data_IF_953125789076
#
_entry.id   IF_953125789076
#
_cell.length_a   1.000
_cell.length_b   1.000
_cell.length_c   1.000
_cell.angle_alpha   90.00
_cell.angle_beta   90.00
_cell.angle_gamma   90.00
#
_symmetry.space_group_name_H-M   'P 1'
#
loop_
_entity.id
_entity.type
_entity.pdbx_description
1 polymer ?
#
# COMPACT_ATOMS: atom_id res chain seq x y z
N UNK A 1 16.31 -21.84 15.09
CA UNK A 1 15.64 -21.84 13.75
C UNK A 1 14.56 -20.92 13.67
N UNK A 2 15.01 -19.49 13.10
CA UNK A 2 14.11 -18.97 12.79
C UNK A 2 13.04 -19.25 11.65
N UNK A 3 11.44 -18.55 12.09
CA UNK A 3 10.33 -18.71 11.07
C UNK A 3 10.38 -17.38 10.61
N UNK A 4 10.39 -17.48 8.94
CA UNK A 4 10.79 -16.45 7.78
C UNK A 4 9.42 -16.66 7.34
N UNK A 5 8.43 -15.58 7.32
CA UNK A 5 7.55 -15.73 6.03
C UNK A 5 8.14 -14.91 4.38
N UNK A 6 8.36 -15.47 3.73
CA UNK A 6 8.32 -14.54 1.85
C UNK A 6 7.45 -14.58 1.35
N UNK A 7 7.19 -12.72 0.71
CA UNK A 7 6.31 -12.98 -0.24
C UNK A 7 7.13 -12.30 -1.25
N UNK A 8 6.79 -13.01 -2.54
CA UNK A 8 7.23 -12.27 -3.48
C UNK A 8 5.89 -11.79 -4.57
N UNK A 9 6.21 -10.53 -5.28
CA UNK A 9 5.10 -10.39 -6.36
C UNK A 9 5.08 -10.89 -7.54
N UNK A 10 4.35 -10.61 -8.29
CA UNK A 10 4.05 -10.61 -10.07
C UNK A 10 5.01 -10.34 -10.81
N UNK A 11 5.60 -9.34 -10.56
CA UNK A 11 7.06 -9.56 -11.11
C UNK A 11 7.73 -10.50 -10.72
N UNK A 12 8.12 -10.79 -9.45
CA UNK A 12 9.51 -11.74 -9.56
C UNK A 12 9.25 -13.34 -10.10
N UNK A 13 7.90 -13.31 -9.82
CA UNK A 13 7.88 -14.82 -10.67
C UNK A 13 6.95 -14.34 -11.57
N UNK A 14 7.08 -13.38 -12.89
CA UNK A 14 6.35 -13.52 -14.40
C UNK A 14 6.52 -14.66 -15.22
N UNK A 15 8.04 -15.16 -14.89
CA UNK A 15 8.54 -15.70 -15.67
C UNK A 15 9.35 -17.52 -15.80
N UNK A 16 9.75 -18.15 -16.20
CA UNK A 16 10.35 -19.28 -15.68
C UNK A 16 11.51 -19.09 -15.22
N UNK A 17 12.35 -17.95 -15.59
CA UNK A 17 13.34 -17.59 -14.92
C UNK A 17 13.35 -17.02 -13.65
N UNK A 18 11.99 -16.04 -13.54
CA UNK A 18 11.93 -15.64 -11.79
C UNK A 18 11.67 -16.70 -11.01
N UNK A 19 10.87 -17.84 -11.44
CA UNK A 19 10.26 -18.85 -10.85
C UNK A 19 11.47 -19.55 -9.89
N UNK A 20 13.05 -19.47 -11.26
CA UNK A 20 13.80 -20.47 -10.89
C UNK A 20 14.72 -19.37 -9.85
N UNK A 21 14.63 -18.29 -9.88
CA UNK A 21 15.31 -17.71 -8.56
C UNK A 21 15.00 -17.53 -7.73
N UNK A 22 13.66 -17.11 -7.78
CA UNK A 22 12.82 -17.59 -6.23
C UNK A 22 13.38 -18.43 -5.98
N UNK A 23 13.07 -19.51 -6.53
CA UNK A 23 13.21 -20.82 -6.18
C UNK A 23 14.59 -21.23 -5.67
N UNK A 24 15.21 -21.10 -5.94
CA UNK A 24 17.22 -20.83 -5.40
C UNK A 24 16.86 -20.14 -4.16
N UNK A 25 16.48 -19.02 -4.07
CA UNK A 25 16.86 -17.78 -3.02
C UNK A 25 15.60 -18.54 -1.54
N UNK A 26 14.88 -18.92 -2.24
CA UNK A 26 14.05 -19.99 -1.11
C UNK A 26 14.46 -20.87 -0.20
N UNK A 27 14.65 -21.93 -1.28
CA UNK A 27 15.93 -23.02 -0.75
C UNK A 27 16.76 -22.86 -0.11
N UNK A 28 17.63 -21.66 -0.73
CA UNK A 28 19.16 -20.94 0.55
C UNK A 28 18.77 -20.42 1.81
N UNK A 29 17.26 -19.86 2.00
CA UNK A 29 16.94 -19.44 3.18
C UNK A 29 16.91 -20.42 3.97
N UNK A 30 16.33 -21.72 3.34
CA UNK A 30 15.67 -23.25 4.12
C UNK A 30 17.23 -23.38 4.70
N UNK A 31 18.37 -23.72 3.91
CA UNK A 31 19.46 -24.19 3.78
C UNK A 31 20.49 -23.87 4.75
N UNK A 32 20.47 -22.38 5.36
CA UNK A 32 20.70 -21.47 6.25
C UNK A 32 20.13 -21.89 7.97
N UNK A 33 19.20 -23.11 7.66
CA UNK A 33 18.94 -23.64 8.81
C UNK A 33 17.66 -22.55 9.67
N UNK A 34 16.59 -22.06 8.71
CA UNK A 34 15.68 -21.21 8.76
C UNK A 34 14.45 -22.40 8.57
N UNK A 35 13.05 -22.30 9.28
CA UNK A 35 12.01 -22.40 8.98
C UNK A 35 11.12 -21.62 7.65
N UNK A 36 10.88 -22.15 6.25
CA UNK A 36 10.62 -21.09 5.73
C UNK A 36 8.96 -21.43 5.37
N UNK A 37 8.16 -20.22 5.19
CA UNK A 37 6.43 -19.73 4.29
C UNK A 37 7.14 -18.93 3.51
N UNK A 38 6.26 -19.72 2.34
CA UNK A 38 6.17 -18.35 0.90
C UNK A 38 5.17 -17.84 0.37
N UNK A 39 4.75 -16.76 0.66
CA UNK A 39 2.87 -16.32 -0.27
C UNK A 39 3.75 -16.05 -1.81
N UNK A 40 2.93 -16.16 -2.64
CA UNK A 40 3.19 -15.87 -4.08
C UNK A 40 1.95 -15.18 -4.66
N UNK A 41 1.85 -14.01 -5.32
CA UNK A 41 1.14 -13.85 -6.26
C UNK A 41 1.08 -14.22 -7.72
N UNK A 42 -0.18 -13.89 -8.68
CA UNK A 42 -0.36 -14.49 -9.59
C UNK A 42 1.16 -13.81 -10.20
N UNK A 43 1.53 -14.78 -11.43
CA UNK A 43 2.49 -14.22 -12.80
C UNK A 43 2.12 -13.57 -13.15
N UNK A 44 3.23 -12.55 -13.27
CA UNK A 44 3.20 -10.84 -13.64
C UNK A 44 2.06 -10.19 -14.38
N UNK A 45 1.07 -9.84 -15.32
CA UNK A 45 -0.13 -9.41 -15.44
C UNK A 45 -0.76 -10.58 -15.11
N UNK A 46 -1.01 -11.79 -15.41
CA UNK A 46 -2.17 -12.64 -15.13
C UNK A 46 -3.18 -12.29 -14.69
N UNK A 47 -3.62 -11.40 -13.68
CA UNK A 47 -4.67 -10.97 -12.96
C UNK A 47 -5.41 -10.31 -13.67
N UNK A 48 -4.53 -9.06 -14.19
CA UNK A 48 -4.69 -8.09 -15.12
C UNK A 48 -5.79 -9.10 -16.53
N UNK A 49 -5.14 -9.89 -17.31
CA UNK A 49 -5.53 -10.76 -18.17
C UNK A 49 -6.62 -11.46 -18.09
N UNK A 50 -6.75 -11.90 -16.43
CA UNK A 50 -8.46 -12.47 -16.35
C UNK A 50 -8.82 -11.37 -16.15
N UNK A 51 -9.06 -10.47 -15.64
CA UNK A 51 -9.79 -9.36 -16.11
C UNK A 51 -10.11 -9.16 -17.22
N UNK A 52 -9.39 -8.68 -18.24
CA UNK A 52 -9.28 -8.46 -19.53
C UNK A 52 -10.38 -9.12 -20.39
N UNK A 53 -9.79 -10.52 -19.78
CA UNK A 53 -10.57 -12.11 -21.14
C UNK A 53 -12.08 -11.69 -20.02
N UNK A 54 -12.37 -11.40 -18.64
CA UNK A 54 -14.05 -11.42 -18.06
C UNK A 54 -14.55 -10.11 -18.78
N UNK A 55 -13.97 -8.86 -19.18
CA UNK A 55 -14.59 -8.13 -19.98
C UNK A 55 -15.22 -7.94 -21.14
N UNK A 56 -14.07 -9.14 -21.86
CA UNK A 56 -14.63 -9.51 -23.35
C UNK A 56 -15.54 -10.44 -23.26
N UNK A 57 -16.18 -10.76 -22.38
CA UNK A 57 -17.13 -12.01 -21.91
C UNK A 57 -18.57 -11.35 -21.59
N UNK A 58 -18.27 -10.20 -20.67
CA UNK A 58 -19.17 -10.12 -20.46
C UNK A 58 -18.83 -8.01 -20.09
N UNK A 59 -20.61 -7.46 -19.94
CA UNK A 59 -20.01 -5.98 -20.27
C UNK A 59 -20.36 -5.40 -18.92
N UNK A 60 -20.72 -6.32 -17.66
CA UNK A 60 -20.56 -5.91 -16.61
C UNK A 60 -19.29 -6.74 -15.61
N UNK A 61 -17.85 -6.44 -15.40
CA UNK A 61 -17.00 -6.59 -14.56
C UNK A 61 -17.29 -6.26 -13.30
N UNK A 62 -18.28 -6.69 -12.45
CA UNK A 62 -18.68 -6.11 -10.88
C UNK A 62 -17.37 -7.27 -10.06
N UNK A 63 -17.31 -6.71 -8.91
CA UNK A 63 -16.81 -7.22 -7.71
C UNK A 63 -17.97 -8.56 -7.36
N UNK A 64 -17.38 -10.20 -7.78
CA UNK A 64 -18.64 -11.28 -7.73
C UNK A 64 -17.96 -12.20 -7.14
N UNK A 65 -18.93 -13.58 -6.80
CA UNK A 65 -18.27 -14.56 -6.58
C UNK A 65 -17.29 -15.52 -7.67
N UNK A 66 -18.04 -15.33 -8.82
CA UNK A 66 -17.38 -15.92 -10.02
C UNK A 66 -16.32 -15.19 -10.63
N UNK A 67 -16.40 -13.60 -10.53
CA UNK A 67 -14.89 -13.14 -10.24
C UNK A 67 -13.45 -13.36 -9.23
N UNK A 68 -13.79 -13.77 -8.05
CA UNK A 68 -13.54 -14.20 -6.81
C UNK A 68 -12.38 -15.26 -7.51
N UNK A 69 -13.73 -16.31 -7.93
CA UNK A 69 -13.39 -17.82 -9.02
C UNK A 69 -11.88 -17.56 -9.70
N UNK A 70 -12.22 -16.76 -10.37
CA UNK A 70 -11.60 -16.52 -11.69
C UNK A 70 -10.46 -16.02 -11.38
N UNK A 71 -10.10 -15.01 -10.79
CA UNK A 71 -8.78 -14.25 -10.35
C UNK A 71 -8.26 -15.36 -9.48
N UNK A 72 -8.45 -16.19 -8.50
CA UNK A 72 -7.69 -16.80 -7.82
C UNK A 72 -6.92 -17.88 -8.41
N UNK A 73 -7.18 -18.15 -9.75
CA UNK A 73 -6.33 -18.94 -10.81
C UNK A 73 -5.08 -18.98 -10.60
N UNK A 74 -4.36 -17.74 -10.69
CA UNK A 74 -3.66 -17.51 -11.56
C UNK A 74 -2.50 -17.60 -10.09
N UNK A 75 -2.27 -17.11 -8.38
CA UNK A 75 -2.01 -17.51 -7.76
C UNK A 75 -1.83 -19.22 -7.41
N UNK A 76 -2.68 -20.15 -7.63
CA UNK A 76 -2.80 -21.17 -7.69
C UNK A 76 -1.55 -21.90 -8.77
N UNK A 77 -1.63 -21.01 -10.13
CA UNK A 77 -0.44 -21.68 -10.96
C UNK A 77 0.76 -21.35 -10.47
N UNK A 78 0.74 -20.08 -10.04
CA UNK A 78 2.20 -19.41 -9.39
C UNK A 78 2.65 -20.53 -8.27
N UNK A 79 1.88 -21.06 -7.06
CA UNK A 79 2.35 -21.81 -5.92
C UNK A 79 2.71 -23.36 -6.58
N UNK A 80 1.59 -23.76 -7.35
CA UNK A 80 2.41 -25.30 -8.06
C UNK A 80 3.52 -25.55 -8.70
N UNK A 81 3.86 -24.24 -9.92
CA UNK A 81 4.90 -24.19 -10.75
C UNK A 81 6.25 -23.89 -9.65
N UNK A 82 6.14 -22.84 -8.90
CA UNK A 82 7.00 -22.81 -7.40
C UNK A 82 7.53 -24.28 -6.71
N UNK A 83 6.00 -24.89 -6.31
CA UNK A 83 6.60 -25.79 -5.69
C UNK A 83 7.76 -27.07 -6.40
N UNK A 84 7.23 -26.85 -7.51
CA UNK A 84 7.63 -27.98 -8.41
C UNK A 84 9.52 -27.11 -8.58
N UNK A 85 9.40 -25.80 -9.03
CA UNK A 85 11.18 -25.75 -9.18
C UNK A 85 11.78 -25.87 -7.67
N UNK A 86 11.31 -25.65 -6.63
CA UNK A 86 11.83 -26.15 -5.23
C UNK A 86 11.89 -27.63 -5.09
N UNK A 87 10.99 -28.50 -5.65
CA UNK A 87 11.26 -29.74 -5.31
C UNK A 87 12.46 -30.46 -6.64
N UNK A 88 12.49 -29.78 -7.34
CA UNK A 88 13.63 -30.31 -8.57
C UNK A 88 15.28 -29.62 -7.91
N UNK A 89 15.19 -28.46 -6.89
CA UNK A 89 16.27 -28.22 -5.90
C UNK A 89 16.59 -29.09 -5.59
N UNK A 90 15.76 -30.11 -4.52
CA UNK A 90 15.87 -31.25 -3.78
C UNK A 90 15.71 -31.09 -2.50
N UNK A 91 15.04 -30.02 -2.55
CA UNK A 91 14.03 -29.51 -1.14
C UNK A 91 12.90 -29.78 -1.37
N UNK A 92 11.96 -29.93 -0.03
CA UNK A 92 10.60 -30.68 0.16
C UNK A 92 9.27 -29.33 -0.19
N UNK A 93 9.07 -28.99 -0.92
CA UNK A 93 7.87 -27.86 -1.03
C UNK A 93 6.07 -28.52 -1.29
N UNK A 94 5.23 -27.75 -0.48
CA UNK A 94 4.01 -28.10 -0.10
C UNK A 94 2.92 -27.04 -0.74
N UNK A 95 2.35 -26.98 -1.73
CA UNK A 95 1.34 -25.86 -2.15
C UNK A 95 0.28 -25.70 -1.45
N UNK A 96 -0.14 -24.71 -0.77
CA UNK A 96 -1.88 -24.25 -0.50
C UNK A 96 -2.08 -23.37 -1.18
N UNK A 97 -3.58 -23.46 -1.11
CA UNK A 97 -4.52 -22.09 -1.38
C UNK A 97 -4.99 -21.45 -0.10
N UNK A 98 -5.34 -20.13 -0.39
CA UNK A 98 -5.63 -19.60 0.91
C UNK A 98 -6.53 -20.14 1.72
N UNK A 99 -7.47 -20.77 1.36
CA UNK A 99 -8.58 -21.52 2.02
C UNK A 99 -8.02 -22.84 3.26
N UNK A 100 -7.31 -23.52 2.03
CA UNK A 100 -6.15 -24.82 2.69
C UNK A 100 -4.98 -23.89 4.00
N UNK A 101 -4.39 -22.48 3.32
CA UNK A 101 -3.59 -21.98 4.34
C UNK A 101 -4.32 -21.30 5.87
N UNK A 102 -5.91 -21.64 5.68
CA UNK A 102 -6.84 -21.10 7.17
C UNK A 102 -7.02 -20.11 6.78
N UNK A 103 -6.95 -18.95 5.44
CA UNK A 103 -7.51 -17.46 5.70
C UNK A 103 -8.88 -17.89 5.38
N UNK A 104 -9.51 -17.28 6.91
CA UNK A 104 -10.91 -16.73 7.04
C UNK A 104 -11.07 -15.26 6.60
N UNK A 105 -12.19 -15.13 5.79
CA UNK A 105 -12.92 -13.71 5.79
C UNK A 105 -14.37 -13.65 5.68
N UNK A 106 -14.21 -12.42 5.63
CA UNK A 106 -16.25 -11.95 5.42
C UNK A 106 -16.50 -12.31 4.39
N UNK A 107 -17.83 -12.26 3.46
CA UNK A 107 -18.33 -12.28 2.33
C UNK A 107 -18.37 -11.45 1.44
N UNK A 108 -17.57 -10.39 1.37
CA UNK A 108 -17.26 -9.42 0.56
C UNK A 108 -16.51 -9.54 -0.40
N UNK A 109 -16.73 -9.91 -1.87
CA UNK A 109 -16.68 -10.45 -2.87
C UNK A 109 -15.30 -9.04 -3.40
N UNK A 110 -14.20 -9.42 -4.20
CA UNK A 110 -13.60 -8.62 -4.56
C UNK A 110 -12.41 -7.58 -3.54
N UNK A 111 -12.82 -7.54 -2.31
CA UNK A 111 -12.50 -6.71 -1.17
C UNK A 111 -12.50 -7.80 0.42
N UNK A 112 -12.57 -8.70 0.29
CA UNK A 112 -12.90 -9.03 1.75
C UNK A 112 -11.52 -8.89 2.58
N UNK A 113 -12.20 -9.00 4.03
CA UNK A 113 -11.84 -8.26 5.33
C UNK A 113 -10.96 -9.97 5.61
N UNK A 114 -9.72 -10.46 6.44
CA UNK A 114 -9.74 -11.61 7.48
C UNK A 114 -10.45 -11.08 8.42
N UNK A 115 -11.17 -12.19 8.85
CA UNK A 115 -11.35 -12.41 10.30
C UNK A 115 -10.43 -13.28 11.07
N UNK A 116 -9.93 -13.85 10.76
CA UNK A 116 -9.57 -15.42 11.13
C UNK A 116 -8.04 -16.26 10.01
N UNK A 117 -6.76 -16.38 10.56
CA UNK A 117 -6.34 -16.97 10.02
C UNK A 117 -6.08 -18.47 11.20
N UNK A 118 -6.06 -19.41 10.72
CA UNK A 118 -5.94 -20.63 11.23
C UNK A 118 -4.60 -21.89 10.59
N UNK A 119 -3.55 -21.23 10.95
CA UNK A 119 -1.92 -21.76 10.03
C UNK A 119 -1.90 -23.35 10.50
N UNK A 120 -2.92 -23.95 11.00
CA UNK A 120 -2.39 -25.51 11.60
C UNK A 120 -1.78 -26.38 10.65
N UNK A 121 -2.52 -25.90 9.38
CA UNK A 121 -2.12 -27.22 8.38
C UNK A 121 -0.40 -26.49 7.87
N UNK A 122 -0.16 -25.17 7.37
CA UNK A 122 1.32 -24.86 7.25
C UNK A 122 1.80 -25.01 8.27
N UNK A 123 1.33 -24.93 9.82
CA UNK A 123 2.54 -25.53 11.04
C UNK A 123 3.00 -26.56 11.06
N UNK A 124 1.77 -27.73 10.63
CA UNK A 124 2.18 -29.19 10.21
C UNK A 124 3.14 -29.61 8.52
N UNK A 125 2.89 -28.92 8.01
CA UNK A 125 3.69 -28.84 6.88
C UNK A 125 5.11 -27.90 7.00
N UNK A 126 5.65 -27.17 7.95
CA UNK A 126 7.01 -26.53 8.21
C UNK A 126 7.44 -27.61 9.34
N UNK A 127 6.86 -28.53 10.39
CA UNK A 127 7.20 -29.52 11.30
C UNK A 127 7.45 -30.58 10.65
N UNK A 128 7.14 -30.60 9.45
CA UNK A 128 7.47 -32.16 8.51
C UNK A 128 8.91 -31.94 7.80
N UNK A 129 8.93 -30.69 8.06
CA UNK A 129 10.39 -29.77 7.19
C UNK A 129 10.11 -29.55 6.01
N UNK A 130 8.98 -29.06 5.52
CA UNK A 130 8.53 -28.59 4.23
C UNK A 130 8.61 -27.25 4.33
N UNK A 131 8.96 -26.85 2.67
CA UNK A 131 8.83 -25.36 2.44
C UNK A 131 7.32 -24.66 2.01
N UNK A 132 6.86 -24.59 3.16
CA UNK A 132 4.85 -23.94 2.61
C UNK A 132 4.75 -22.38 1.82
N UNK A 133 4.32 -22.92 0.55
CA UNK A 133 3.67 -22.30 -0.50
C UNK A 133 2.13 -22.12 -0.34
N UNK A 134 2.12 -20.56 -0.03
CA UNK A 134 0.27 -19.99 -0.01
C UNK A 134 0.29 -19.22 -1.11
N UNK A 135 -0.76 -19.60 -1.68
CA UNK A 135 -1.54 -18.75 -2.38
C UNK A 135 -1.65 -17.04 -1.81
N UNK A 136 -1.27 -16.27 -2.41
CA UNK A 136 -1.61 -15.13 -1.46
C UNK A 136 -2.91 -14.81 -2.26
N UNK A 137 -3.59 -13.32 -1.33
CA UNK A 137 -5.03 -12.56 -2.43
C UNK A 137 -5.89 -13.37 -1.80
N UNK A 138 -6.24 -14.59 -1.58
CA UNK A 138 -7.27 -14.86 -1.57
C UNK A 138 -7.70 -15.73 -0.32
N UNK A 139 -8.69 -15.71 0.05
CA UNK A 139 -9.67 -16.67 1.49
C UNK A 139 -10.80 -17.46 0.82
N UNK A 140 -11.27 -17.79 2.13
CA UNK A 140 -12.92 -18.42 2.06
C UNK A 140 -13.79 -17.79 3.19
N UNK A 141 -15.06 -17.75 2.58
CA UNK A 141 -15.93 -17.15 3.71
C UNK A 141 -16.00 -18.78 4.63
N UNK A 142 -16.38 -18.44 5.54
CA UNK A 142 -16.60 -19.84 6.75
C UNK A 142 -18.22 -20.06 6.28
N UNK A 143 -19.31 -19.14 6.16
CA UNK A 143 -20.28 -19.32 6.03
C UNK A 143 -20.70 -19.89 4.81
N UNK A 144 -20.34 -19.36 3.72
CA UNK A 144 -20.34 -19.58 2.37
C UNK A 144 -19.82 -21.14 2.14
N UNK A 145 -18.91 -20.86 1.94
CA UNK A 145 -17.71 -21.76 1.76
C UNK A 145 -17.40 -20.90 0.31
N UNK A 146 -17.83 -19.94 -0.16
CA UNK A 146 -16.95 -19.18 -1.37
C UNK A 146 -15.53 -18.81 -1.13
N UNK A 147 -15.10 -18.64 -1.89
CA UNK A 147 -13.80 -18.00 -1.85
C UNK A 147 -14.14 -16.55 -2.37
N UNK A 148 -12.95 -16.01 -1.45
CA UNK A 148 -13.24 -14.73 -1.67
C UNK A 148 -11.67 -13.65 -2.07
N UNK A 149 -11.76 -12.95 -2.39
CA UNK A 149 -10.79 -12.02 -3.46
C UNK A 149 -10.14 -11.03 -2.04
N UNK A 150 -8.82 -10.46 -1.37
CA UNK A 150 -8.71 -9.57 -0.81
C UNK A 150 -8.61 -8.12 -1.53
N UNK A 151 -8.42 -8.48 -2.43
CA UNK A 151 -8.28 -6.84 -3.56
C UNK A 151 -6.74 -6.36 -3.38
N UNK A 152 -6.60 -5.29 -4.37
CA UNK A 152 -5.25 -4.97 -4.31
C UNK A 152 -4.72 -5.12 -2.85
N UNK A 153 -3.03 -5.23 -3.03
CA UNK A 153 -2.17 -5.45 -1.61
C UNK A 153 -2.80 -6.84 -1.17
N UNK A 154 -3.41 -7.57 -1.26
CA UNK A 154 -3.91 -8.60 -0.88
C UNK A 154 -2.85 -9.87 -0.46
N UNK A 155 -1.69 -9.97 -1.63
CA UNK A 155 -1.01 -11.20 -1.36
C UNK A 155 -0.04 -10.39 -0.37
N UNK A 156 0.57 -9.17 -0.11
CA UNK A 156 1.03 -8.52 1.06
C UNK A 156 0.07 -8.84 2.66
N UNK A 157 -0.79 -8.68 2.35
CA UNK A 157 -1.69 -8.98 3.46
C UNK A 157 -1.59 -10.07 4.07
N UNK A 158 -1.89 -11.58 2.98
CA UNK A 158 -1.78 -12.46 3.51
C UNK A 158 -0.41 -13.00 4.02
N UNK A 159 0.76 -12.65 3.57
CA UNK A 159 1.87 -12.85 3.94
C UNK A 159 2.40 -12.21 5.68
N UNK A 160 1.72 -10.57 6.06
CA UNK A 160 2.16 -10.28 7.55
C UNK A 160 0.69 -10.83 8.07
N UNK A 161 -0.13 -11.61 7.69
CA UNK A 161 -1.55 -12.35 8.49
C UNK A 161 -0.99 -13.23 8.76
N UNK A 162 0.08 -14.05 8.19
CA UNK A 162 0.62 -15.50 8.15
C UNK A 162 1.82 -15.59 8.72
N UNK A 163 2.77 -14.52 8.85
CA UNK A 163 3.66 -14.65 9.63
C UNK A 163 3.09 -13.85 10.72
N UNK A 164 2.06 -13.08 11.36
CA UNK A 164 1.67 -13.04 12.55
C UNK A 164 0.90 -14.04 13.53
N UNK A 165 0.32 -14.54 13.00
CA UNK A 165 -0.50 -15.84 13.14
C UNK A 165 0.34 -17.44 13.45
N UNK A 166 1.60 -17.02 12.86
CA UNK A 166 2.89 -18.16 12.60
C UNK A 166 3.65 -17.56 14.14
N UNK A 167 3.86 -16.57 14.42
CA UNK A 167 4.71 -15.96 15.20
C UNK A 167 6.42 -15.78 14.56
N UNK A 168 5.99 -15.46 13.31
CA UNK A 168 7.64 -15.43 12.44
C UNK A 168 8.34 -14.51 13.40
N UNK A 169 9.14 -14.48 13.13
CA UNK A 169 10.40 -13.50 13.32
C UNK A 169 10.68 -12.41 12.81
N UNK A 170 10.27 -12.75 11.06
CA UNK A 170 10.30 -11.46 10.32
C UNK A 170 9.42 -11.98 9.17
N UNK A 171 8.60 -11.01 8.29
CA UNK A 171 8.17 -11.39 7.14
C UNK A 171 8.82 -10.82 6.04
N UNK A 172 9.55 -11.33 5.27
CA UNK A 172 10.50 -10.60 3.80
C UNK A 172 9.45 -9.93 2.62
N UNK A 173 9.47 -8.95 2.48
CA UNK A 173 8.40 -8.53 1.12
C UNK A 173 9.33 -8.44 -0.10
N UNK A 174 9.52 -9.13 -1.05
CA UNK A 174 10.36 -9.12 -2.36
C UNK A 174 9.39 -8.27 -3.41
N UNK A 175 10.11 -7.33 -3.80
CA UNK A 175 10.14 -6.41 -4.93
C UNK A 175 10.87 -6.19 -6.08
N UNK A 176 10.43 -5.13 -7.16
CA UNK A 176 11.32 -4.91 -8.22
C UNK A 176 12.37 -3.81 -7.99
N UNK A 177 12.20 -3.54 -6.61
CA UNK A 177 13.00 -2.37 -6.09
C UNK A 177 14.08 -2.96 -4.73
N UNK A 178 14.98 -2.09 -4.74
CA UNK A 178 16.14 -2.61 -3.58
C UNK A 178 15.61 -2.36 -2.12
N UNK A 179 14.58 -1.56 -1.66
CA UNK A 179 14.07 -1.48 -0.45
C UNK A 179 12.98 -0.12 -0.45
N UNK A 180 12.48 0.43 0.77
CA UNK A 180 11.85 1.42 0.69
C UNK A 180 12.80 2.58 0.13
N UNK A 181 12.32 3.40 -0.69
CA UNK A 181 13.02 4.83 -0.52
C UNK A 181 13.02 6.33 -1.18
N UNK A 182 13.58 7.40 -0.36
CA UNK A 182 12.90 8.64 0.21
C UNK A 182 12.20 9.41 -0.92
N UNK A 183 11.68 8.82 -1.95
CA UNK A 183 10.25 9.02 -3.58
C UNK A 183 10.61 8.10 -4.29
N UNK A 184 9.79 7.55 -4.92
CA UNK A 184 9.86 7.01 -6.32
C UNK A 184 10.73 7.03 -7.06
N UNK A 185 12.05 6.18 -6.99
CA UNK A 185 13.04 5.95 -7.85
C UNK A 185 12.49 6.22 -9.45
N UNK A 186 11.35 5.83 -10.45
CA UNK A 186 10.80 5.93 -11.33
C UNK A 186 10.37 7.63 -11.63
N UNK A 187 10.07 8.34 -10.73
CA UNK A 187 9.95 9.82 -10.64
C UNK A 187 11.36 10.58 -10.31
N UNK A 188 12.28 10.21 -9.65
CA UNK A 188 12.98 10.97 -8.44
C UNK A 188 14.32 9.34 -8.77
N UNK A 189 14.99 9.66 -9.91
CA UNK A 189 16.51 8.36 -10.23
C UNK A 189 16.95 8.50 -9.09
N UNK A 190 17.63 10.15 -8.26
CA UNK A 190 18.52 10.09 -7.19
C UNK A 190 17.88 10.07 -5.32
N UNK A 191 16.87 9.20 -5.70
CA UNK A 191 16.26 8.59 -3.77
C UNK A 191 17.13 8.12 -3.82
N UNK A 192 17.41 8.15 -2.33
CA UNK A 192 17.92 6.99 -1.62
C UNK A 192 17.51 6.46 -1.16
N UNK A 193 17.99 5.12 -0.84
CA UNK A 193 16.86 3.60 -0.67
C UNK A 193 17.39 4.30 1.66
N UNK A 194 16.15 3.71 2.25
CA UNK A 194 16.60 3.70 3.50
C UNK A 194 16.42 2.54 4.19
N UNK A 195 17.63 2.45 5.20
CA UNK A 195 17.83 1.48 5.96
C UNK A 195 17.44 0.95 6.55
N UNK A 196 16.22 2.27 7.31
CA UNK A 196 15.48 1.52 8.64
C UNK A 196 14.20 2.67 8.56
N UNK A 197 12.74 1.84 8.52
CA UNK A 197 11.66 3.23 8.53
C UNK A 197 10.97 2.60 9.99
N UNK A 198 10.54 3.46 10.31
CA UNK A 198 9.07 2.91 11.56
C UNK A 198 8.06 2.52 11.04
N UNK A 199 7.36 2.03 11.71
CA UNK A 199 5.99 1.61 11.02
C UNK A 199 5.13 2.88 10.94
N UNK A 200 5.01 3.51 11.80
CA UNK A 200 4.00 4.81 11.73
C UNK A 200 4.63 5.71 10.45
N UNK A 201 6.53 5.97 10.21
CA UNK A 201 6.16 6.50 8.84
C UNK A 201 5.94 6.05 8.29
N UNK A 202 6.20 4.76 7.38
CA UNK A 202 5.97 3.55 6.37
C UNK A 202 4.46 3.55 6.10
N UNK A 203 3.54 3.83 7.57
CA UNK A 203 1.89 3.43 7.08
C UNK A 203 1.59 5.08 6.47
N UNK A 204 2.23 6.55 6.82
CA UNK A 204 2.15 7.75 6.35
C UNK A 204 2.42 7.39 4.82
N UNK A 205 3.68 6.62 5.01
CA UNK A 205 4.05 6.91 3.64
C UNK A 205 3.16 6.03 2.06
N UNK A 206 3.22 4.75 2.81
CA UNK A 206 2.13 4.10 2.40
C UNK A 206 0.50 4.48 1.77
N UNK A 207 -0.10 5.26 2.90
CA UNK A 207 -1.58 5.86 3.14
C UNK A 207 -1.52 7.07 1.71
N UNK A 208 -0.13 7.69 1.63
CA UNK A 208 -0.06 8.65 1.36
C UNK A 208 0.47 8.24 -0.53
N UNK A 209 0.75 7.30 -0.95
CA UNK A 209 0.49 6.29 -2.36
C UNK A 209 1.98 5.90 -2.47
N UNK A 210 2.47 5.35 -1.34
CA UNK A 210 4.36 5.01 -1.80
C UNK A 210 3.48 3.21 -2.20
N UNK A 211 3.80 2.92 -3.26
CA UNK A 211 4.03 1.49 -3.69
C UNK A 211 4.34 0.66 -3.29
N UNK A 212 5.58 0.69 -2.24
CA UNK A 212 6.23 -0.17 -2.08
C UNK A 212 5.55 -1.44 -1.27
N UNK A 213 4.45 -0.92 0.16
CA UNK A 213 3.84 -1.99 0.71
C UNK A 213 2.83 -1.38 0.51
N UNK A 214 1.41 -2.39 0.28
CA UNK A 214 -0.11 -2.17 0.82
C UNK A 214 0.01 -1.58 2.05
N UNK A 215 -1.15 -0.57 2.14
CA UNK A 215 -1.04 -0.20 3.38
C UNK A 215 -1.99 -1.17 5.05
N UNK A 216 -2.82 -1.80 4.37
CA UNK A 216 -3.37 -3.04 5.52
C UNK A 216 -2.19 -3.74 5.70
N UNK A 217 -1.05 -4.28 4.83
CA UNK A 217 -0.11 -4.60 5.50
C UNK A 217 0.54 -4.71 6.73
N UNK A 218 1.05 -2.77 6.46
CA UNK A 218 1.50 -2.11 6.95
C UNK A 218 0.55 -2.03 9.02
N UNK A 219 -0.53 -2.14 8.11
CA UNK A 219 -1.32 -1.75 9.71
C UNK A 219 -1.46 -3.12 10.43
N UNK A 220 -1.34 -4.29 9.69
CA UNK A 220 -1.12 -5.40 10.55
C UNK A 220 0.21 -5.77 10.93
N UNK A 221 1.01 -5.57 10.53
CA UNK A 221 2.29 -5.60 10.72
C UNK A 221 2.50 -4.72 12.26
N UNK A 222 2.41 -3.26 12.27
CA UNK A 222 2.11 -2.94 12.75
C UNK A 222 1.12 -3.23 14.52
N UNK A 223 0.02 -3.53 14.15
CA UNK A 223 -0.85 -4.13 15.21
C UNK A 223 -0.59 -5.25 15.82
N UNK A 224 -0.01 -6.14 14.99
CA UNK A 224 1.05 -7.43 16.00
C UNK A 224 2.42 -7.43 16.10
N UNK A 225 3.10 -5.84 16.25
CA UNK A 225 4.69 -5.86 16.60
C UNK A 225 5.50 -6.56 15.39
N UNK A 226 4.90 -6.91 13.78
CA UNK A 226 5.65 -8.00 13.09
C UNK A 226 7.19 -6.88 12.58
N UNK A 227 8.31 -7.58 12.96
CA UNK A 227 9.00 -6.49 11.87
C UNK A 227 9.28 -7.15 10.33
N UNK A 228 8.98 -6.11 9.44
CA UNK A 228 8.85 -6.00 7.90
C UNK A 228 10.37 -6.23 7.39
N UNK A 229 11.25 -7.02 6.52
CA UNK A 229 11.94 -6.71 5.78
C UNK A 229 11.56 -6.44 4.34
N UNK A 230 11.79 -5.40 3.80
CA UNK A 230 11.29 -5.00 1.97
C UNK A 230 12.66 -4.72 1.45
N UNK A 231 13.22 -5.88 0.14
CA UNK A 231 13.75 -6.61 -0.61
C UNK A 231 13.76 -6.63 -1.86
N UNK A 232 14.78 -6.51 -2.59
CA UNK A 232 14.25 -6.95 -4.36
C UNK A 232 14.65 -8.44 -4.47
N UNK A 233 13.87 -8.88 -4.86
CA UNK A 233 14.00 -10.19 -5.44
C UNK A 233 14.69 -10.65 -7.05
N UNK A 234 15.57 -9.16 -7.09
CA UNK A 234 16.48 -9.32 -8.68
C UNK A 234 17.70 -9.33 -7.69
N UNK A 235 18.12 -8.47 -6.67
CA UNK A 235 19.43 -8.31 -5.57
C UNK A 235 19.79 -9.30 -4.50
N UNK A 236 20.47 -9.05 -3.94
CA UNK A 236 21.11 -9.90 -2.94
C UNK A 236 21.44 -8.50 -2.00
N UNK A 237 21.05 -7.07 -2.24
CA UNK A 237 21.30 -5.86 -1.20
C UNK A 237 20.63 -6.58 -0.09
N UNK A 238 21.09 -5.62 1.27
CA UNK A 238 19.95 -5.41 2.34
C UNK A 238 18.94 -4.31 1.83
N UNK A 239 17.95 -5.10 2.05
CA UNK A 239 16.93 -4.32 2.19
C UNK A 239 16.75 -3.07 3.16
N UNK A 240 15.24 -2.92 3.13
CA UNK A 240 14.62 -1.97 4.37
C UNK A 240 14.46 -2.53 5.41
N UNK A 241 14.47 -2.17 6.92
CA UNK A 241 14.26 -3.00 7.43
C UNK A 241 12.92 -1.83 8.32
N UNK A 242 11.29 -2.40 8.24
CA UNK A 242 10.22 -1.63 8.97
C UNK A 242 10.45 -2.17 10.80
N UNK A 243 10.47 -1.15 11.18
CA UNK A 243 10.49 -1.47 12.75
C UNK A 243 9.61 -1.01 13.38
N UNK A 244 8.38 -2.08 14.49
CA UNK A 244 7.82 -1.24 15.14
C UNK A 244 8.43 0.19 16.41
N UNK A 245 7.41 1.09 16.75
CA UNK A 245 8.14 2.12 17.06
C UNK A 245 8.86 2.10 18.04
N UNK A 246 8.31 0.88 19.41
CA UNK A 246 9.04 0.42 20.72
C UNK A 246 9.90 -0.17 20.80
N UNK A 247 10.58 -0.63 18.88
CA UNK A 247 11.66 -1.66 19.38
C UNK A 247 13.00 -1.00 19.88
N UNK A 248 13.91 -1.76 20.22
CA UNK A 248 14.85 -1.39 20.84
C UNK A 248 16.05 -1.42 19.83
N UNK A 249 15.59 -1.88 18.90
CA UNK A 249 16.43 -1.66 17.58
C UNK A 249 16.43 -0.21 17.11
N UNK A 250 15.87 1.09 17.44
CA UNK A 250 15.88 2.12 16.89
C UNK A 250 16.84 2.96 17.77
N UNK A 251 18.03 2.30 17.80
CA UNK A 251 19.22 3.11 17.85
C UNK A 251 20.31 3.27 16.36
N UNK A 252 19.50 4.26 15.84
CA UNK A 252 20.18 4.58 14.29
C UNK A 252 21.86 4.74 14.46
N UNK A 253 22.59 3.96 14.01
CA UNK A 253 23.81 4.44 13.89
C UNK A 253 24.21 5.52 13.09
N UNK A 254 23.51 6.14 12.44
CA UNK A 254 23.28 7.20 11.77
C UNK A 254 22.81 8.52 12.28
N UNK A 255 21.87 8.37 13.79
CA UNK A 255 21.93 9.69 14.75
C UNK A 255 23.11 10.13 15.00
N UNK A 256 24.46 9.52 15.12
CA UNK A 256 25.50 9.67 15.87
C UNK A 256 26.48 11.28 14.99
N UNK A 257 25.60 11.60 13.73
CA UNK A 257 25.64 12.32 12.96
C UNK A 257 24.97 14.15 12.84
N UNK A 258 23.59 13.48 13.63
CA UNK A 258 22.80 14.70 12.79
C UNK A 258 22.22 15.12 14.31
N UNK A 259 22.32 16.70 14.33
CA UNK A 259 21.69 17.20 15.42
C UNK A 259 20.61 16.83 16.17
N UNK A 260 20.08 16.69 17.77
CA UNK A 260 19.22 15.56 18.23
C UNK A 260 17.94 16.60 18.26
N UNK A 261 17.62 17.86 17.64
CA UNK A 261 16.64 18.67 17.54
C UNK A 261 16.32 18.90 16.08
N UNK A 262 17.14 18.51 14.81
CA UNK A 262 16.64 18.75 13.67
C UNK A 262 15.82 17.55 13.08
N UNK A 263 15.09 17.81 12.08
CA UNK A 263 13.38 17.28 11.93
C UNK A 263 13.95 15.79 10.70
N UNK A 264 13.83 14.94 11.22
CA UNK A 264 13.94 13.54 10.27
C UNK A 264 12.97 13.35 9.53
N UNK A 265 13.78 14.10 8.00
CA UNK A 265 12.44 13.36 6.72
C UNK A 265 12.69 12.13 5.91
N UNK A 266 11.46 11.44 6.30
CA UNK A 266 12.24 10.02 5.76
C UNK A 266 11.65 9.69 4.23
N UNK A 267 10.81 10.69 3.84
CA UNK A 267 10.48 10.92 2.33
C UNK A 267 9.68 11.58 1.67
N UNK A 268 9.25 11.58 0.61
CA UNK A 268 8.03 12.26 -0.28
C UNK A 268 7.58 11.12 -0.94
N UNK A 269 6.05 10.82 -0.78
CA UNK A 269 5.00 10.37 -1.29
C UNK A 269 4.11 11.05 -2.08
N UNK A 270 3.63 10.16 -3.05
CA UNK A 270 2.30 11.01 -3.96
C UNK A 270 1.43 10.69 -4.76
N UNK A 271 0.85 10.54 -5.15
CA UNK A 271 -0.60 9.52 -5.21
C UNK A 271 -1.38 10.55 -6.41
N UNK A 272 -1.77 9.65 -7.48
CA UNK A 272 -1.64 10.55 -8.87
C UNK A 272 -3.68 9.56 -8.99
N UNK A 273 -4.00 8.84 -7.81
CA UNK A 273 -5.13 8.34 -7.96
C UNK A 273 -6.53 9.36 -7.18
N UNK A 274 -6.47 10.41 -7.05
CA UNK A 274 -6.86 11.53 -6.57
C UNK A 274 -8.32 11.94 -7.33
N UNK A 275 -9.10 12.54 -6.69
CA UNK A 275 -10.12 13.79 -6.68
C UNK A 275 -10.04 13.99 -5.85
N UNK A 276 -11.05 15.66 -5.85
CA UNK A 276 -11.07 16.73 -5.28
C UNK A 276 -12.89 16.99 -5.72
N UNK A 277 -13.64 16.62 -4.46
CA UNK A 277 -14.82 17.30 -4.38
C UNK A 277 -15.13 18.58 -3.55
N UNK A 278 -15.46 19.61 -4.20
CA UNK A 278 -15.63 20.63 -3.03
C UNK A 278 -17.53 20.57 -3.34
N UNK A 279 -18.17 20.99 -2.03
CA UNK A 279 -19.53 21.05 -1.81
C UNK A 279 -19.80 22.27 -1.34
N UNK A 280 -20.46 23.20 -2.05
CA UNK A 280 -20.25 24.84 -2.05
C UNK A 280 -21.21 24.99 -1.26
N UNK A 281 -21.26 26.63 -0.16
CA UNK A 281 -21.99 26.55 0.16
C UNK A 281 -23.18 25.70 1.19
N UNK A 282 -22.81 24.98 1.82
CA UNK A 282 -23.29 24.06 3.10
C UNK A 282 -23.96 24.87 3.75
N UNK A 283 -25.19 24.84 4.63
CA UNK A 283 -25.92 25.63 5.83
C UNK A 283 -25.06 25.11 6.66
N UNK A 284 -24.51 26.52 7.66
CA UNK A 284 -23.44 26.24 8.59
C UNK A 284 -24.02 26.28 9.91
N UNK A 285 -24.84 25.47 10.21
CA UNK A 285 -25.65 24.58 11.21
C UNK A 285 -24.86 23.07 11.77
N UNK A 286 -24.97 23.30 13.50
CA UNK A 286 -24.84 21.92 13.67
C UNK A 286 -25.64 20.29 13.16
N UNK A 287 -24.79 20.01 12.73
CA UNK A 287 -25.21 18.43 11.91
C UNK A 287 -25.16 18.39 10.27
N UNK A 288 -24.89 19.28 9.65
CA UNK A 288 -24.58 19.65 8.24
C UNK A 288 -23.47 18.71 7.73
N UNK A 289 -22.29 19.03 8.11
CA UNK A 289 -21.50 17.76 7.86
C UNK A 289 -21.49 16.51 8.07
N UNK A 290 -22.32 16.45 9.01
CA UNK A 290 -22.43 14.77 9.16
C UNK A 290 -23.80 14.82 8.07
N UNK A 291 -24.62 15.16 7.57
CA UNK A 291 -25.40 14.59 6.54
C UNK A 291 -24.54 14.49 5.54
N UNK A 292 -23.78 15.22 5.19
CA UNK A 292 -22.69 15.25 3.99
C UNK A 292 -22.06 13.91 3.84
N UNK A 293 -21.59 13.74 4.53
CA UNK A 293 -20.63 12.86 5.21
C UNK A 293 -21.72 11.13 5.39
N UNK A 294 -22.83 11.61 5.72
CA UNK A 294 -23.46 10.24 5.83
C UNK A 294 -24.02 9.82 4.66
N UNK A 295 -24.15 10.71 3.63
CA UNK A 295 -24.74 10.12 2.23
C UNK A 295 -23.18 9.44 1.56
N UNK A 296 -22.13 9.67 1.71
CA UNK A 296 -20.65 9.49 0.85
C UNK A 296 -20.60 8.28 1.61
N UNK A 297 -20.94 7.82 3.16
CA UNK A 297 -20.49 6.68 3.89
C UNK A 297 -21.86 5.55 3.36
N UNK A 298 -23.00 6.30 2.68
CA UNK A 298 -24.14 5.26 2.09
C UNK A 298 -23.82 4.67 1.06
N UNK A 299 -23.09 5.66 0.06
CA UNK A 299 -22.54 5.45 -0.95
C UNK A 299 -21.15 4.48 -1.12
N UNK A 300 -20.75 4.06 0.08
CA UNK A 300 -19.78 3.46 0.76
C UNK A 300 -18.19 3.72 -0.16
N UNK A 301 -18.01 5.18 -0.29
CA UNK A 301 -17.04 6.07 -0.77
C UNK A 301 -16.23 6.15 0.67
N UNK A 302 -14.66 5.90 0.30
CA UNK A 302 -13.47 6.42 1.31
C UNK A 302 -13.11 7.75 1.54
N UNK A 303 -12.87 8.63 2.08
CA UNK A 303 -12.22 10.02 2.32
C UNK A 303 -11.03 9.85 2.98
N UNK A 304 -9.97 10.69 2.35
CA UNK A 304 -8.79 10.92 2.67
C UNK A 304 -8.39 12.77 3.64
N UNK A 305 -8.47 14.06 2.28
CA UNK A 305 -8.44 14.88 3.02
C UNK A 305 -10.06 15.56 3.17
N UNK A 306 -9.96 15.81 4.56
CA UNK A 306 -11.50 17.23 4.84
C UNK A 306 -10.81 18.32 5.33
N UNK A 307 -11.41 19.32 4.66
CA UNK A 307 -11.01 20.70 4.80
C UNK A 307 -12.43 21.39 4.91
N UNK A 308 -12.64 21.77 5.56
CA UNK A 308 -13.87 22.83 5.99
C UNK A 308 -13.52 24.51 5.59
N UNK A 309 -14.32 25.35 5.35
CA UNK A 309 -14.14 26.64 5.26
C UNK A 309 -14.98 27.57 5.50
N UNK A 310 -14.89 28.63 5.93
CA UNK A 310 -16.23 29.72 6.26
C UNK A 310 -16.04 30.59 5.32
N UNK A 311 -16.60 30.92 4.45
CA UNK A 311 -16.09 32.17 3.22
C UNK A 311 -16.48 33.52 4.23
N UNK A 312 -15.46 34.81 4.33
CA UNK A 312 -16.04 35.60 4.86
C UNK A 312 -17.14 36.30 4.40
N UNK A 313 -17.47 36.17 2.37
CA UNK A 313 -18.14 36.90 2.45
C UNK A 313 -19.72 36.30 1.75
N UNK A 314 -20.23 35.37 2.41
CA UNK A 314 -20.86 34.76 2.73
C UNK A 314 -21.17 34.17 4.14
N UNK A 315 -21.95 35.06 4.86
CA UNK A 315 -22.45 34.26 5.85
C UNK A 315 -23.33 33.35 6.18
N UNK A 316 -23.44 32.69 7.06
CA UNK A 316 -24.46 31.73 7.41
C UNK A 316 -23.94 30.00 6.47
N UNK A 317 -23.35 29.86 5.75
CA UNK A 317 -22.74 28.57 4.66
C UNK A 317 -21.29 28.27 5.05
N UNK A 318 -21.16 27.31 4.33
CA UNK A 318 -19.47 27.19 4.36
C UNK A 318 -19.35 26.59 3.48
N UNK A 319 -17.87 26.21 2.62
CA UNK A 319 -17.83 25.27 1.60
C UNK A 319 -16.62 24.06 2.45
N UNK A 320 -17.57 22.27 2.13
CA UNK A 320 -16.52 21.71 2.25
C UNK A 320 -15.90 20.44 1.67
N UNK A 321 -14.64 20.55 1.30
CA UNK A 321 -13.94 20.06 0.24
C UNK A 321 -13.30 18.97 1.06
N UNK A 322 -13.07 17.82 0.21
CA UNK A 322 -12.45 16.44 0.72
C UNK A 322 -12.20 15.66 -0.57
N UNK A 323 -11.13 14.73 -0.31
CA UNK A 323 -10.07 14.02 -1.49
C UNK A 323 -10.75 12.43 -1.22
N UNK A 324 -10.86 11.75 -2.80
CA UNK A 324 -11.19 10.48 -2.42
C UNK A 324 -10.75 9.59 -3.60
N UNK A 325 -10.22 8.51 -3.73
CA UNK A 325 -10.13 7.66 -4.55
C UNK A 325 -10.81 7.88 -5.96
N UNK A 326 -10.39 8.18 -7.51
CA UNK A 326 -10.65 9.05 -8.74
C UNK A 326 -12.23 7.86 -8.92
N UNK A 327 -12.06 6.47 -8.61
CA UNK A 327 -12.54 5.08 -8.93
C UNK A 327 -14.15 5.35 -7.91
N UNK A 328 -13.90 5.83 -6.92
CA UNK A 328 -15.47 6.49 -6.23
C UNK A 328 -15.68 7.70 -6.56
N UNK A 329 -15.38 8.60 -7.48
CA UNK A 329 -15.82 9.97 -7.78
C UNK A 329 -17.46 10.14 -8.08
N UNK A 330 -17.62 9.14 -9.44
CA UNK A 330 -18.99 9.08 -9.92
C UNK A 330 -19.80 8.57 -8.91
N UNK A 331 -19.56 7.67 -7.72
CA UNK A 331 -20.48 7.54 -6.49
C UNK A 331 -20.98 8.50 -5.70
N UNK A 332 -19.55 8.96 -5.60
CA UNK A 332 -19.88 10.39 -4.53
C UNK A 332 -20.90 11.45 -5.00
N UNK A 333 -20.49 11.78 -6.43
CA UNK A 333 -21.08 12.96 -6.98
C UNK A 333 -22.51 12.54 -7.37
N UNK A 334 -22.91 11.33 -7.78
CA UNK A 334 -23.90 10.72 -7.75
C UNK A 334 -25.06 10.63 -6.61
N UNK A 335 -24.55 10.28 -5.17
CA UNK A 335 -25.01 10.71 -4.16
C UNK A 335 -24.88 12.31 -3.71
N UNK A 336 -24.29 12.74 -3.87
CA UNK A 336 -24.62 14.33 -3.37
C UNK A 336 -25.16 15.52 -4.32
N UNK A 337 -25.12 15.01 -5.75
CA UNK A 337 -26.69 15.62 -6.64
C UNK A 337 -27.89 15.09 -6.27
N UNK A 338 -28.21 14.36 -5.82
CA UNK A 338 -29.59 13.64 -5.68
C UNK A 338 -29.65 14.57 -4.33
N UNK A 339 -29.06 14.40 -3.22
CA UNK A 339 -29.60 15.11 -1.99
C UNK A 339 -29.30 17.00 -2.22
N UNK A 340 -28.84 17.26 -3.09
CA UNK A 340 -28.85 18.75 -3.35
C UNK A 340 -29.84 19.92 -2.98
N UNK A 341 -31.27 19.22 -2.97
CA UNK A 341 -32.31 20.52 -2.53
C UNK A 341 -32.34 19.84 -1.12
N UNK A 342 -32.43 18.36 -0.64
CA UNK A 342 -32.51 18.28 0.85
C UNK A 342 -31.15 18.51 1.87
N UNK A 343 -30.55 18.66 1.53
CA UNK A 343 -29.35 19.26 2.18
C UNK A 343 -28.93 20.79 2.14
N UNK A 344 -29.71 21.54 1.03
CA UNK A 344 -29.59 23.01 0.65
C UNK A 344 -28.27 23.32 0.04
N UNK A 345 -27.55 22.96 -0.01
CA UNK A 345 -26.21 23.33 -0.46
C UNK A 345 -26.40 23.55 -2.23
N UNK A 346 -25.55 24.48 -2.61
CA UNK A 346 -25.39 25.56 -4.22
C UNK A 346 -24.94 24.66 -4.86
N UNK A 347 -24.07 24.09 -4.74
CA UNK A 347 -23.26 23.20 -5.72
C UNK A 347 -22.27 22.41 -5.50
N UNK A 348 -21.90 21.42 -6.48
CA UNK A 348 -20.75 20.28 -6.38
C UNK A 348 -19.69 20.55 -7.38
N UNK A 349 -18.42 20.81 -7.34
CA UNK A 349 -17.50 20.66 -7.69
C UNK A 349 -16.67 19.70 -8.01
N UNK A 350 -16.52 18.77 -8.93
CA UNK A 350 -15.57 17.60 -8.72
C UNK A 350 -14.46 18.00 -10.02
N UNK A 351 -13.09 17.76 -9.26
CA UNK A 351 -12.23 17.48 -10.02
C UNK A 351 -11.22 16.62 -10.00
N UNK A 352 -11.06 15.78 -11.44
CA UNK A 352 -10.34 14.60 -11.07
C UNK A 352 -8.77 14.65 -11.40
N UNK A 353 -8.56 15.94 -12.11
CA UNK A 353 -7.01 16.07 -12.82
C UNK A 353 -6.28 16.81 -11.66
N UNK A 354 -6.17 16.29 -10.36
CA UNK A 354 -5.31 16.35 -8.90
C UNK A 354 -4.24 15.33 -8.59
N UNK A 355 -3.23 15.82 -7.89
CA UNK A 355 -2.59 14.82 -7.35
C UNK A 355 -2.18 15.16 -6.11
N UNK A 356 -2.12 13.97 -5.04
CA UNK A 356 -1.12 14.76 -3.44
C UNK A 356 -0.11 14.44 -3.69
N UNK A 357 0.65 15.27 -3.16
CA UNK A 357 1.83 15.44 -2.77
C UNK A 357 2.18 15.48 -1.05
N UNK A 358 3.04 14.66 -0.46
CA UNK A 358 3.18 14.15 1.08
C UNK A 358 4.41 14.18 1.12
N UNK A 359 5.19 15.00 2.40
CA UNK A 359 6.62 15.00 2.91
C UNK A 359 5.94 13.90 3.92
N UNK A 360 6.76 12.94 4.24
CA UNK A 360 6.54 12.27 5.85
C UNK A 360 7.91 12.35 6.34
N UNK A 361 7.91 12.37 8.01
CA UNK A 361 8.97 12.64 8.33
C UNK A 361 8.79 12.96 10.05
N UNK A 362 9.43 12.42 11.12
CA UNK A 362 9.82 12.97 12.35
C UNK A 362 9.85 14.64 12.36
N UNK A 363 9.32 15.21 13.75
CA UNK A 363 9.65 16.12 14.06
C UNK A 363 9.16 17.62 13.18
N UNK A 364 8.20 17.47 12.19
CA UNK A 364 7.93 18.51 11.60
C UNK A 364 7.24 19.43 12.02
N UNK A 365 6.49 19.29 13.51
CA UNK A 365 5.43 20.06 14.17
C UNK A 365 6.01 20.76 14.90
N UNK A 366 7.85 20.36 15.44
CA UNK A 366 8.37 21.18 16.35
C UNK A 366 9.78 21.67 15.65
N UNK A 367 9.68 21.80 13.92
CA UNK A 367 11.05 22.48 13.22
C UNK A 367 9.94 23.29 12.04
N UNK A 368 10.26 24.56 12.77
CA UNK A 368 9.55 25.98 11.93
C UNK A 368 9.94 26.02 10.48
N UNK A 369 11.28 25.82 9.83
CA UNK A 369 11.43 25.66 8.83
C UNK A 369 11.02 24.71 8.09
N UNK A 370 10.93 23.63 8.77
CA UNK A 370 10.20 22.69 7.71
C UNK A 370 8.86 23.21 6.46
N UNK A 371 7.91 23.41 6.91
CA UNK A 371 6.31 24.13 6.38
C UNK A 371 7.31 25.23 5.35
N UNK A 372 7.77 25.76 5.61
CA UNK A 372 8.84 26.85 5.01
C UNK A 372 9.31 26.18 3.42
N UNK A 373 10.60 25.99 4.17
CA UNK A 373 10.96 24.93 3.45
C UNK A 373 10.19 23.97 2.12
N UNK A 374 9.08 23.68 2.65
CA UNK A 374 7.95 22.91 1.28
C UNK A 374 7.53 23.86 0.93
N UNK A 375 6.94 24.69 1.01
CA UNK A 375 6.08 25.91 0.19
C UNK A 375 6.82 26.58 -0.12
N UNK A 376 8.16 26.84 -0.17
CA UNK A 376 8.77 27.60 -1.08
C UNK A 376 9.56 26.68 -1.76
N UNK A 377 9.90 25.46 -1.92
CA UNK A 377 10.18 24.76 -2.93
C UNK A 377 8.95 24.25 -3.90
N UNK A 378 7.72 24.46 -3.57
CA UNK A 378 6.60 24.39 -4.67
C UNK A 378 6.40 25.88 -5.06
N UNK A 379 6.79 26.83 -4.82
CA UNK A 379 6.36 28.10 -5.18
C UNK A 379 7.85 28.19 -6.45
N UNK A 380 8.81 28.10 -5.73
CA UNK A 380 10.58 27.61 -6.94
C UNK A 380 9.74 27.21 -8.08
N UNK A 381 9.16 25.79 -8.00
CA UNK A 381 9.05 25.42 -9.35
C UNK A 381 7.43 25.56 -9.89
N UNK A 382 6.54 26.54 -9.69
CA UNK A 382 5.64 27.13 -10.24
C UNK A 382 4.46 25.96 -9.75
N UNK A 383 4.59 25.54 -8.70
CA UNK A 383 2.97 24.43 -8.49
C UNK A 383 2.33 25.54 -7.60
N UNK A 384 0.90 25.15 -7.98
CA UNK A 384 -0.02 25.83 -7.11
C UNK A 384 -0.27 24.63 -6.37
N UNK A 385 -1.33 25.11 -5.08
CA UNK A 385 -1.91 24.37 -3.76
C UNK A 385 -3.37 24.68 -4.02
N UNK A 386 -3.97 23.82 -3.82
CA UNK A 386 -5.13 23.47 -3.94
C UNK A 386 -5.96 23.32 -2.32
N UNK A 387 -5.15 22.13 -1.81
CA UNK A 387 -5.79 22.13 -0.51
C UNK A 387 -4.68 21.86 0.23
N UNK A 388 -4.49 22.04 1.71
CA UNK A 388 -3.34 21.62 2.52
C UNK A 388 -3.69 20.72 3.48
N UNK A 389 -2.77 19.88 4.25
CA UNK A 389 -3.81 19.30 5.41
C UNK A 389 -2.19 18.50 6.44
N UNK A 390 -2.36 19.18 7.26
CA UNK A 390 -0.97 18.75 7.93
C UNK A 390 -1.19 17.02 9.27
N UNK A 391 -0.03 16.78 9.83
CA UNK A 391 -0.54 15.63 11.02
C UNK A 391 1.18 16.16 11.71
N UNK A 392 1.09 15.46 13.22
CA UNK A 392 2.54 15.49 13.47
C UNK A 392 4.02 15.01 12.90
N UNK A 393 3.22 13.93 11.69
CA UNK A 393 4.62 13.51 10.84
C UNK A 393 4.14 13.93 9.12
N UNK A 394 3.59 14.61 8.80
CA UNK A 394 3.02 14.63 7.13
C UNK A 394 2.53 16.07 7.16
N UNK A 395 3.07 16.32 6.01
CA UNK A 395 2.63 17.80 5.41
C UNK A 395 2.01 17.73 4.13
N UNK A 396 0.86 17.22 3.78
CA UNK A 396 0.43 16.86 2.65
C UNK A 396 -0.28 18.14 1.88
N UNK A 397 -0.27 17.95 0.60
CA UNK A 397 -0.43 19.15 -0.63
C UNK A 397 -2.03 18.88 -1.91
N UNK A 398 -2.70 18.95 -2.32
CA UNK A 398 -3.49 19.00 -3.58
C UNK A 398 -2.80 19.81 -4.58
N UNK A 399 -2.47 19.14 -4.96
CA UNK A 399 -2.22 19.82 -7.03
C UNK A 399 -2.73 19.57 -7.75
N UNK A 400 -2.25 20.44 -8.97
CA UNK A 400 -2.65 20.31 -10.40
C UNK A 400 -1.43 18.38 -10.94
N UNK A 401 -2.84 17.36 -11.10
CA UNK A 401 -1.89 16.34 -11.82
C UNK A 401 -0.58 16.38 -12.84
N UNK A 402 -0.62 17.74 -13.21
CA UNK A 402 0.33 17.62 -14.80
C UNK A 402 1.48 18.10 -14.02
N UNK A 403 1.55 18.41 -12.69
CA UNK A 403 2.55 19.79 -11.92
C UNK A 403 3.01 18.24 -10.96
N UNK A 404 2.44 17.21 -10.86
CA UNK A 404 3.07 16.53 -9.69
C UNK A 404 4.30 15.85 -9.66
N UNK A 405 4.85 15.30 -11.02
CA UNK A 405 6.40 14.95 -10.68
C UNK A 405 7.06 15.83 -10.49
N UNK A 406 7.08 17.09 -11.06
CA UNK A 406 7.71 18.61 -10.95
C UNK A 406 7.98 18.70 -9.21
N UNK A 407 6.61 18.50 -8.74
CA UNK A 407 6.40 18.92 -6.86
C UNK A 407 7.47 18.32 -6.46
N UNK A 408 7.24 16.43 -6.93
CA UNK A 408 7.87 15.29 -6.28
C UNK A 408 9.21 16.39 -6.10
N UNK A 409 10.06 15.90 -7.30
CA UNK A 409 11.11 16.37 -7.55
C UNK A 409 11.68 17.43 -6.70
N UNK A 410 11.17 18.66 -6.65
CA UNK A 410 11.62 20.12 -6.17
C UNK A 410 11.65 20.02 -4.90
N UNK A 411 10.19 19.01 -4.09
CA UNK A 411 10.62 19.08 -2.69
C UNK A 411 11.90 18.11 -2.43
N UNK A 412 11.73 16.78 -2.83
CA UNK A 412 12.86 16.01 -2.58
C UNK A 412 14.22 16.47 -2.60
N UNK A 413 14.55 17.06 -3.35
CA UNK A 413 16.09 18.45 -3.94
C UNK A 413 15.76 19.06 -2.72
N UNK A 414 14.99 20.02 -2.14
CA UNK A 414 14.94 20.97 -1.18
C UNK A 414 14.99 20.42 0.19
N UNK A 415 14.41 19.52 0.49
CA UNK A 415 15.28 18.62 1.96
C UNK A 415 16.64 18.08 2.19
N UNK A 416 17.23 17.84 0.95
CA UNK A 416 18.39 17.45 0.29
C UNK A 416 18.58 15.85 0.39
N UNK A 417 17.32 15.31 0.27
CA UNK A 417 17.26 13.91 0.05
C UNK A 417 17.65 12.96 -1.30
N UNK A 418 18.66 13.63 -1.96
CA UNK A 418 18.96 13.17 -2.98
C UNK A 418 20.55 12.55 -2.83
N UNK A 419 21.20 11.55 -3.48
CA UNK A 419 22.29 10.97 -3.66
C UNK A 419 22.90 10.90 -4.87
N UNK A 420 24.01 10.56 -4.75
CA UNK A 420 24.95 10.70 -5.90
C UNK A 420 24.99 9.94 -7.09
N UNK A 421 23.85 8.69 -6.48
CA UNK A 421 23.94 7.52 -7.44
C UNK A 421 22.24 7.37 -7.86
N UNK A 422 22.43 6.98 -8.81
CA UNK A 422 20.50 6.00 -9.49
C UNK A 422 19.93 4.80 -8.60
N UNK A 423 19.18 4.80 -8.22
CA UNK A 423 18.32 3.82 -7.84
C UNK A 423 17.70 3.28 -8.69
N UNK A 424 18.33 1.65 -8.60
CA UNK A 424 17.95 0.98 -9.89
C UNK A 424 16.25 0.25 -9.67
N UNK A 425 15.49 0.20 -10.44
CA UNK A 425 13.88 -0.36 -10.86
C UNK A 425 14.32 -1.73 -11.56
N UNK A 426 14.36 -2.81 -11.33
CA UNK A 426 14.57 -4.26 -12.06
C UNK A 426 13.64 -4.29 -13.22
N UNK A 427 12.32 -4.06 -13.11
CA UNK A 427 11.04 -4.43 -13.88
C UNK A 427 9.83 -4.12 -12.66
N UNK A 428 9.04 -4.35 -14.06
CA UNK A 428 7.60 -3.73 -13.31
C UNK A 428 6.99 -2.32 -14.56
N UNK A 429 5.73 -2.42 -14.91
CA UNK A 429 5.52 -1.76 -15.84
C UNK A 429 4.79 -0.81 -15.02
N UNK A 430 5.07 -0.71 -13.68
CA UNK A 430 4.32 0.64 -13.01
C UNK A 430 2.99 1.00 -13.10
N UNK A 431 1.99 -0.41 -13.45
CA UNK A 431 0.58 -0.36 -13.60
C UNK A 431 -0.07 -0.44 -11.97
#
# INVERSE_FOLDING_TARGET
MSLIVQKFGGSSVADAEGIKRVARRVVDTQKAGNDVVVVVSAMGDTTDELLDLASEVTSNVTPSRELDMLLTAGERISTAILSMAINDLGAKAQSFTGSQAGMITDGVHGSARLVEVKPERIRESIDAGNIAIVAGFQGMNRQSGDITTLGRGGSDTTAVALAAALNADVCEIYSDVDGVFTADPRIVPTAHKLDTVTSEEMLEMAANGAKILHLRCVEYARRFNLKLHVRSSFSNLEGTIVIPEDSAELTPTHLKEIPLEQPLISGVAHDRSQAKITVVGVPDVPGSAAKVFGLINEAKVNLDMIVQNVPTDRPNVTDISFTLDQAQGDAALKALKAAQAELGFQEVIYNESVGKLSLVGAGMKTSPGVSFTFFDALSSAGVNIDMISTSEIRISVITELSKLDEAVRAVHTAFGLDTEGEATVYGGTGR
#
